data_IF_933435464969
#
_entry.id   IF_933435464969
#
_cell.length_a   1.000
_cell.length_b   1.000
_cell.length_c   1.000
_cell.angle_alpha   90.00
_cell.angle_beta   90.00
_cell.angle_gamma   90.00
#
_symmetry.space_group_name_H-M   'P 1'
#
loop_
_entity.id
_entity.type
_entity.pdbx_description
1 polymer ?
#
# COMPACT_ATOMS: atom_id res chain seq x y z
N UNK A 1 -13.60 -3.55 -34.51
CA UNK A 1 -12.56 -3.27 -33.37
C UNK A 1 -12.39 -2.09 -32.98
N UNK A 2 -12.88 -1.67 -32.25
CA UNK A 2 -13.09 -0.12 -31.82
C UNK A 2 -11.84 0.16 -30.78
N UNK A 3 -10.70 1.52 -31.30
CA UNK A 3 -9.96 2.13 -30.88
C UNK A 3 -10.03 2.58 -29.48
N UNK A 4 -10.24 1.66 -28.23
CA UNK A 4 -9.83 2.01 -26.69
C UNK A 4 -8.28 2.04 -26.60
N UNK A 5 -8.24 3.57 -26.89
CA UNK A 5 -6.87 3.86 -26.39
C UNK A 5 -6.72 3.29 -24.67
N UNK A 6 -5.84 2.69 -24.32
CA UNK A 6 -5.25 2.19 -23.00
C UNK A 6 -5.10 3.19 -22.39
N UNK A 7 -5.83 3.77 -21.04
CA UNK A 7 -5.75 5.40 -20.15
C UNK A 7 -4.95 4.68 -19.56
N UNK A 8 -3.86 5.32 -19.70
CA UNK A 8 -2.36 5.38 -18.99
C UNK A 8 -2.25 6.14 -18.17
N UNK A 9 -3.64 6.90 -17.83
CA UNK A 9 -3.46 8.02 -16.65
C UNK A 9 -3.53 7.28 -14.98
N UNK A 10 -3.93 6.43 -15.25
CA UNK A 10 -4.58 5.73 -13.80
C UNK A 10 -2.80 5.38 -13.08
N UNK A 11 -2.48 6.17 -12.17
CA UNK A 11 -1.81 5.60 -10.74
C UNK A 11 -1.65 5.56 -10.21
N UNK A 12 -0.91 4.97 -8.78
CA UNK A 12 -1.81 4.39 -8.05
C UNK A 12 -2.61 3.02 -7.01
N UNK A 13 -3.43 2.96 -6.35
CA UNK A 13 -4.68 2.17 -5.81
C UNK A 13 -5.45 2.73 -6.58
N UNK A 14 -6.15 1.19 -7.12
CA UNK A 14 -7.61 0.87 -7.44
C UNK A 14 -8.60 -0.37 -7.33
N UNK A 15 -9.82 -0.10 -6.82
CA UNK A 15 -10.57 -1.59 -6.39
C UNK A 15 -11.27 -2.15 -7.83
N UNK A 16 -10.27 -3.48 -8.40
CA UNK A 16 -10.70 -4.13 -9.45
C UNK A 16 -11.02 -5.76 -8.84
N UNK A 17 -11.79 -6.20 -9.66
CA UNK A 17 -12.26 -8.02 -9.67
C UNK A 17 -12.18 -8.01 -7.52
N UNK A 18 -12.76 -6.83 -6.48
CA UNK A 18 -12.80 -7.12 -5.46
C UNK A 18 -11.68 -7.28 -4.55
N UNK A 19 -10.40 -6.80 -5.46
CA UNK A 19 -9.50 -6.27 -4.51
C UNK A 19 -8.81 -4.60 -4.36
N UNK A 20 -8.03 -4.56 -4.10
CA UNK A 20 -6.79 -3.31 -4.09
C UNK A 20 -5.30 -3.93 -4.87
N UNK A 21 -5.78 -2.87 -6.10
CA UNK A 21 -4.20 -3.38 -6.92
C UNK A 21 -3.36 -1.98 -6.89
N UNK A 22 -2.49 -2.08 -6.86
CA UNK A 22 -1.48 -0.61 -7.49
C UNK A 22 -0.96 -0.77 -9.29
N UNK A 23 -1.36 0.41 -9.63
CA UNK A 23 -1.66 0.94 -10.87
C UNK A 23 -0.17 1.68 -11.29
N UNK A 24 0.09 1.38 -12.78
CA UNK A 24 1.32 1.73 -13.21
C UNK A 24 1.48 2.24 -14.31
N UNK A 25 1.05 3.48 -14.68
CA UNK A 25 0.40 3.93 -16.42
C UNK A 25 -0.34 2.76 -17.37
N UNK A 26 -1.12 3.09 -16.15
CA UNK A 26 -2.48 2.31 -16.86
C UNK A 26 -2.73 1.09 -16.94
N UNK A 27 -1.35 0.01 -15.99
CA UNK A 27 -1.64 -1.26 -16.02
C UNK A 27 -1.31 -1.73 -14.50
N UNK A 28 -1.94 -2.65 -13.99
CA UNK A 28 -1.28 -3.44 -12.85
C UNK A 28 0.20 -3.41 -12.93
N UNK A 29 0.87 -3.11 -11.55
CA UNK A 29 2.26 -3.52 -11.18
C UNK A 29 2.36 -4.30 -10.21
N UNK A 30 2.23 -5.67 -10.37
CA UNK A 30 3.05 -7.13 -9.60
C UNK A 30 4.03 -6.87 -9.04
N UNK A 31 4.93 -6.00 -9.43
CA UNK A 31 6.41 -5.46 -8.91
C UNK A 31 6.18 -4.80 -7.69
N UNK A 32 5.49 -3.79 -7.55
CA UNK A 32 5.35 -2.89 -6.54
C UNK A 32 5.31 -3.47 -5.49
N UNK A 33 6.08 -2.91 -4.30
CA UNK A 33 5.94 -3.46 -2.86
C UNK A 33 6.22 -1.85 -1.81
N UNK A 34 5.70 -1.36 -1.18
CA UNK A 34 5.48 -0.51 -0.37
C UNK A 34 4.38 0.13 0.08
N UNK A 35 4.21 1.17 0.25
CA UNK A 35 3.58 2.26 0.48
C UNK A 35 2.65 3.28 -0.34
N UNK A 36 1.38 2.92 -0.76
CA UNK A 36 0.77 3.76 -1.29
C UNK A 36 -0.44 4.80 -0.26
N UNK A 37 -0.63 5.59 -0.85
CA UNK A 37 -1.42 6.88 -0.53
C UNK A 37 -2.99 6.87 -0.88
N UNK A 38 -3.98 6.36 -0.52
CA UNK A 38 -5.42 7.01 -1.31
C UNK A 38 -6.24 7.18 -0.19
N UNK A 39 -6.97 8.28 -0.41
CA UNK A 39 -7.97 9.34 -0.29
C UNK A 39 -7.84 9.39 1.39
N UNK A 40 -7.08 10.11 1.22
CA UNK A 40 -5.92 10.21 2.99
C UNK A 40 -5.20 9.44 3.91
N UNK A 41 -5.54 7.94 3.69
CA UNK A 41 -4.95 6.98 3.99
C UNK A 41 -3.79 6.23 3.57
N UNK A 42 -2.62 5.42 4.19
CA UNK A 42 -1.35 4.84 3.52
C UNK A 42 -1.96 3.63 4.07
N UNK A 43 -1.63 2.91 2.73
CA UNK A 43 -1.93 1.28 2.58
C UNK A 43 -0.28 0.73 2.45
N UNK A 44 -0.02 -0.47 3.10
CA UNK A 44 0.78 -1.40 2.61
C UNK A 44 0.37 -2.19 1.50
N UNK A 45 1.11 -2.29 0.06
CA UNK A 45 0.68 -2.94 -1.18
C UNK A 45 2.17 -4.08 -0.62
N UNK A 46 2.00 -5.56 -1.18
CA UNK A 46 2.15 -6.30 -1.45
C UNK A 46 2.12 -6.87 -2.55
N UNK A 47 3.21 -6.92 -3.25
CA UNK A 47 3.27 -7.49 -4.91
C UNK A 47 2.15 -7.07 -5.45
N UNK A 48 2.33 -5.92 -5.81
CA UNK A 48 1.04 -4.88 -6.42
C UNK A 48 -0.43 -5.17 -5.59
N UNK A 49 -0.77 -5.72 -5.01
CA UNK A 49 -1.96 -6.01 -3.87
C UNK A 49 -2.05 -5.32 -2.18
N UNK A 50 -3.40 -4.72 -2.32
CA UNK A 50 -3.61 -5.29 -0.53
C UNK A 50 -3.91 -6.15 -0.19
N UNK A 51 -3.29 -6.95 1.10
CA UNK A 51 -3.79 -7.94 1.12
C UNK A 51 -4.43 -7.98 2.65
N UNK A 52 -4.64 -7.08 3.05
CA UNK A 52 -5.18 -6.58 4.69
C UNK A 52 -4.56 -7.47 5.68
N UNK A 53 -3.37 -7.97 5.65
CA UNK A 53 -3.01 -8.82 6.53
C UNK A 53 -1.67 -8.84 6.93
N UNK A 54 -1.03 -7.76 6.40
CA UNK A 54 0.22 -7.11 6.72
C UNK A 54 0.86 -6.39 7.85
N UNK A 55 1.83 -6.30 8.85
CA UNK A 55 1.75 -5.28 9.81
C UNK A 55 3.12 -5.51 9.83
N UNK A 56 3.43 -4.48 9.74
CA UNK A 56 4.81 -4.29 9.98
C UNK A 56 5.21 -2.37 10.34
N UNK A 57 6.32 -2.15 11.23
CA UNK A 57 6.57 -0.78 11.39
C UNK A 57 7.29 -0.28 9.91
N UNK A 58 6.88 0.66 9.24
CA UNK A 58 6.84 1.17 8.13
C UNK A 58 7.63 2.76 8.21
N UNK A 59 8.90 3.06 7.88
CA UNK A 59 9.07 4.72 7.44
C UNK A 59 8.44 5.31 6.85
N UNK A 60 7.37 6.29 6.54
CA UNK A 60 6.21 6.84 5.68
C UNK A 60 6.41 8.02 6.39
N UNK A 61 6.79 9.28 5.26
CA UNK A 61 6.73 10.74 5.65
C UNK A 61 7.22 11.11 6.85
N UNK A 62 9.02 11.39 6.68
CA UNK A 62 9.84 11.25 7.74
C UNK A 62 9.46 10.56 9.35
N UNK A 63 8.23 9.99 9.53
CA UNK A 63 8.24 9.14 10.42
C UNK A 63 7.96 7.52 10.93
N UNK A 64 7.85 6.79 11.79
CA UNK A 64 8.24 5.77 12.03
C UNK A 64 6.58 5.09 12.49
N UNK A 65 5.76 4.57 11.75
CA UNK A 65 4.22 4.38 11.54
C UNK A 65 4.11 3.30 11.56
N UNK A 66 2.95 2.49 12.51
CA UNK A 66 2.19 1.08 12.35
C UNK A 66 1.87 0.99 11.17
N UNK A 67 1.55 -0.25 10.28
CA UNK A 67 1.20 -0.45 9.86
C UNK A 67 0.45 -1.93 10.15
N UNK A 68 -1.31 -1.77 10.44
CA UNK A 68 -1.84 -2.78 11.14
C UNK A 68 -3.16 -3.11 9.83
N UNK A 69 -2.90 -4.43 9.34
CA UNK A 69 -3.71 -5.43 8.60
C UNK A 69 -3.79 -4.24 7.35
N UNK A 70 -2.33 -3.81 6.74
CA UNK A 70 -1.59 -3.41 5.73
C UNK A 70 -2.55 -1.54 5.58
N UNK A 71 -3.13 -0.90 6.60
CA UNK A 71 -3.13 -0.16 6.66
C UNK A 71 -2.32 1.17 8.07
N UNK A 72 -2.17 2.26 7.64
CA UNK A 72 -1.29 2.82 8.43
C UNK A 72 -2.22 3.30 9.70
N UNK A 73 -1.93 2.91 11.57
CA UNK A 73 -2.42 3.77 12.19
C UNK A 73 -1.47 4.29 13.10
N UNK A 74 -1.41 5.56 12.53
CA UNK A 74 -0.79 6.70 13.22
C UNK A 74 -0.67 6.93 14.81
N UNK A 75 -2.08 6.05 15.26
CA UNK A 75 -2.17 6.21 16.58
C UNK A 75 -2.08 4.98 17.35
N UNK A 76 -1.13 3.97 16.82
CA UNK A 76 -1.02 2.76 17.50
C UNK A 76 0.08 2.89 18.72
N UNK A 77 -0.51 2.29 19.59
CA UNK A 77 0.60 2.31 20.88
C UNK A 77 0.50 1.08 21.38
N UNK A 78 1.99 0.58 21.05
CA UNK A 78 2.38 -1.01 21.45
C UNK A 78 3.32 -1.52 20.52
N UNK A 79 4.26 -2.74 20.49
CA UNK A 79 5.25 -2.97 19.80
C UNK A 79 5.05 -3.56 17.96
N UNK A 80 5.57 -2.95 17.17
CA UNK A 80 5.55 -3.05 16.11
C UNK A 80 7.03 -3.83 15.34
N UNK A 81 6.78 -3.97 14.76
CA UNK A 81 8.08 -4.88 13.80
C UNK A 81 8.68 -4.45 12.82
N UNK A 82 9.86 -4.31 12.35
CA UNK A 82 10.35 -4.58 10.82
C UNK A 82 11.52 -5.34 10.83
N UNK A 83 12.05 -5.28 9.23
CA UNK A 83 13.70 -6.41 8.98
C UNK A 83 14.88 -5.96 10.25
N UNK A 84 14.59 -4.53 10.84
CA UNK A 84 15.50 -4.23 11.73
C UNK A 84 15.51 -4.72 13.25
N UNK A 85 14.32 -4.95 13.27
CA UNK A 85 13.93 -5.62 14.68
C UNK A 85 12.54 -4.72 15.41
N UNK A 86 12.26 -5.20 16.56
CA UNK A 86 11.17 -4.78 17.37
C UNK A 86 11.41 -3.12 18.09
N UNK A 87 9.90 -2.38 17.71
CA UNK A 87 10.04 -0.78 18.55
C UNK A 87 8.77 -0.92 18.92
N UNK A 88 9.07 -0.28 20.62
CA UNK A 88 7.39 0.22 20.71
C UNK A 88 7.28 1.48 20.60
N UNK A 89 5.94 1.80 19.76
CA UNK A 89 5.30 3.41 19.18
C UNK A 89 4.55 3.62 20.29
#
# INVERSE_FOLDING_TARGET
LKNSKVDTSVNGLKYVNKAWYYFKNGKTDLTYTGTAKKDGAVYYVNKGIITFKHNELVYYNKNWVAIVNSKANPTYTGISTNKNGSYYL
#
